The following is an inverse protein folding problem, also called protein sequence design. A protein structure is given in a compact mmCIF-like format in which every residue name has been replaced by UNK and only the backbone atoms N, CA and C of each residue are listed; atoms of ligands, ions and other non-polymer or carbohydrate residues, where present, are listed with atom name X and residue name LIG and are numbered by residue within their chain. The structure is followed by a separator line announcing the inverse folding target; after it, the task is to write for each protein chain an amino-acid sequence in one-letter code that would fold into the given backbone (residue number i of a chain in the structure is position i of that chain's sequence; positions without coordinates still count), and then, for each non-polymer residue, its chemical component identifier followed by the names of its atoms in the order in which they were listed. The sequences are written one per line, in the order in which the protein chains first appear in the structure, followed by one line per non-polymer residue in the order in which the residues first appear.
data_IF_567703560867
#
_entry.id   IF_567703560867
#
_cell.length_a   1.000
_cell.length_b   1.000
_cell.length_c   1.000
_cell.angle_alpha   90.00
_cell.angle_beta   90.00
_cell.angle_gamma   90.00
#
_symmetry.space_group_name_H-M   'P 1'
#
loop_
_entity.id
_entity.type
_entity.pdbx_description
1 polymer ?
#
# COMPACT_ATOMS: atom_id res chain seq x y z
N UNK A 1 -3.37 19.00 -2.95
CA UNK A 1 -4.75 18.75 -3.02
C UNK A 1 -4.70 17.14 -2.97
N UNK A 2 -5.51 16.72 -1.60
CA UNK A 2 -5.45 15.48 -1.63
C UNK A 2 -7.01 14.40 -2.12
N UNK A 3 -7.82 15.71 -2.32
CA UNK A 3 -9.53 15.51 -2.89
C UNK A 3 -9.69 16.18 -3.97
N UNK A 4 -9.13 16.08 -5.30
CA UNK A 4 -10.24 16.89 -6.56
C UNK A 4 -10.85 16.77 -6.97
N UNK A 5 -11.43 17.53 -7.81
CA UNK A 5 -12.43 17.80 -8.32
C UNK A 5 -12.01 17.49 -9.78
N UNK A 6 -13.00 17.35 -10.69
CA UNK A 6 -13.01 16.88 -12.03
C UNK A 6 -12.45 18.45 -12.65
N UNK A 7 -12.88 19.44 -12.62
CA UNK A 7 -11.91 21.10 -12.91
C UNK A 7 -10.97 20.59 -12.67
N UNK A 8 -10.35 20.48 -11.28
CA UNK A 8 -9.33 21.02 -10.90
C UNK A 8 -8.06 19.98 -11.60
N UNK A 9 -8.69 18.51 -12.35
CA UNK A 9 -7.78 17.55 -12.48
C UNK A 9 -7.61 18.34 -14.22
N UNK A 10 -9.00 18.66 -15.09
CA UNK A 10 -9.07 19.31 -16.06
C UNK A 10 -8.02 20.54 -16.35
N UNK A 11 -7.82 21.53 -15.31
CA UNK A 11 -7.12 22.72 -15.34
C UNK A 11 -5.75 22.12 -15.15
N UNK A 12 -5.11 21.62 -14.51
CA UNK A 12 -4.14 20.98 -14.01
C UNK A 12 -3.51 20.08 -15.11
N UNK A 13 -4.22 19.07 -16.27
CA UNK A 13 -4.11 18.80 -17.30
C UNK A 13 -3.95 19.80 -18.63
N UNK A 14 -4.51 21.24 -18.29
CA UNK A 14 -4.36 21.89 -19.25
C UNK A 14 -5.20 21.60 -20.17
N UNK A 15 -6.40 20.92 -19.95
CA UNK A 15 -7.42 20.53 -21.09
C UNK A 15 -8.56 21.22 -20.49
N UNK A 16 -9.79 21.68 -21.60
CA UNK A 16 -11.10 21.94 -20.66
C UNK A 16 -12.30 21.15 -20.27
N UNK A 17 -12.57 21.44 -19.17
CA UNK A 17 -13.77 20.57 -18.98
C UNK A 17 -14.46 19.34 -19.77
N UNK A 18 -15.08 20.26 -20.78
CA UNK A 18 -16.19 19.39 -21.29
C UNK A 18 -14.75 18.28 -22.22
N UNK A 19 -13.67 18.23 -22.91
CA UNK A 19 -12.66 17.53 -22.88
C UNK A 19 -12.81 16.31 -21.81
N UNK A 20 -12.61 16.46 -20.65
CA UNK A 20 -12.75 15.69 -19.58
C UNK A 20 -13.76 14.97 -19.48
N UNK A 21 -14.83 15.58 -19.45
CA UNK A 21 -15.95 14.18 -19.48
C UNK A 21 -16.56 13.59 -20.50
N UNK A 22 -15.72 14.34 -22.24
CA UNK A 22 -15.82 13.49 -23.56
C UNK A 22 -14.77 12.16 -22.97
N UNK A 23 -13.49 11.72 -22.16
CA UNK A 23 -13.04 10.83 -21.73
C UNK A 23 -13.27 10.02 -20.66
N UNK A 24 -13.66 10.89 -19.80
CA UNK A 24 -13.97 9.97 -18.41
C UNK A 24 -15.44 10.72 -17.94
N UNK A 25 -16.82 9.45 -18.01
CA UNK A 25 -17.91 9.68 -17.96
C UNK A 25 -17.84 10.57 -16.51
N UNK A 26 -17.08 10.00 -15.27
CA UNK A 26 -17.38 10.12 -14.13
C UNK A 26 -15.79 10.17 -13.39
N UNK A 27 -15.72 10.73 -11.90
CA UNK A 27 -14.19 10.69 -11.17
C UNK A 27 -14.58 8.88 -10.91
N UNK A 28 -15.52 8.26 -11.31
CA UNK A 28 -15.25 7.23 -10.97
C UNK A 28 -14.40 5.58 -11.97
N UNK A 29 -14.98 6.65 -13.28
CA UNK A 29 -14.07 5.85 -14.61
C UNK A 29 -12.54 6.71 -14.79
N UNK A 30 -13.01 7.56 -14.36
CA UNK A 30 -10.85 8.19 -14.08
C UNK A 30 -10.42 7.08 -13.32
N UNK A 31 -10.93 6.69 -12.43
CA UNK A 31 -9.81 6.10 -11.03
C UNK A 31 -9.80 4.42 -11.41
N UNK A 32 -10.93 4.08 -12.44
CA UNK A 32 -10.82 2.67 -13.50
C UNK A 32 -9.39 2.97 -14.06
N UNK A 33 -9.57 4.38 -15.17
CA UNK A 33 -8.14 4.47 -15.99
C UNK A 33 -6.96 4.24 -15.37
N UNK A 34 -6.80 5.13 -14.24
CA UNK A 34 -5.64 5.08 -13.79
C UNK A 34 -5.23 3.80 -13.04
N UNK A 35 -6.10 3.56 -12.69
CA UNK A 35 -5.73 1.88 -12.05
C UNK A 35 -5.25 0.90 -12.58
N UNK A 36 -5.81 0.89 -14.08
CA UNK A 36 -5.79 -0.22 -14.96
C UNK A 36 -3.68 0.35 -15.94
N UNK A 37 -3.71 1.67 -15.76
CA UNK A 37 -2.90 2.64 -16.45
C UNK A 37 -1.30 2.52 -15.35
N UNK A 38 -1.40 2.52 -14.25
CA UNK A 38 -0.42 2.25 -13.43
C UNK A 38 0.10 0.51 -12.32
N UNK A 39 -1.48 0.25 -12.55
CA UNK A 39 -1.41 -1.19 -12.01
C UNK A 39 -0.11 -2.28 -12.25
N UNK A 40 0.53 -2.06 -12.89
CA UNK A 40 1.63 -3.34 -13.56
C UNK A 40 3.03 -2.67 -12.39
N UNK A 41 3.04 -1.28 -12.63
CA UNK A 41 4.28 -0.40 -12.31
C UNK A 41 4.25 -0.42 -10.74
N UNK A 42 2.75 0.31 -9.97
CA UNK A 42 2.42 -0.25 -8.64
C UNK A 42 2.75 -1.69 -8.03
N UNK A 43 2.15 -2.78 -8.56
CA UNK A 43 2.37 -3.61 -8.16
C UNK A 43 4.17 -4.12 -7.67
N UNK A 44 4.38 -4.05 -9.17
CA UNK A 44 6.44 -4.21 -8.84
C UNK A 44 7.04 -3.20 -8.13
N UNK A 45 6.14 -2.36 -7.34
CA UNK A 45 7.49 -1.88 -6.38
C UNK A 45 7.08 -2.72 -4.64
N UNK A 46 6.08 -3.54 -4.74
CA UNK A 46 5.63 -4.12 -3.39
C UNK A 46 6.49 -5.44 -3.98
N UNK A 47 5.86 -6.48 -5.18
CA UNK A 47 6.30 -7.63 -5.37
C UNK A 47 7.36 -8.19 -5.79
N UNK A 48 7.66 -9.04 -6.16
CA UNK A 48 9.38 -9.40 -6.17
C UNK A 48 10.14 -10.02 -5.47
N UNK A 49 11.37 -9.70 -5.91
CA UNK A 49 12.66 -9.56 -5.01
C UNK A 49 13.25 -11.10 -4.37
N UNK A 50 14.14 -11.19 -3.85
CA UNK A 50 14.82 -12.63 -3.48
C UNK A 50 13.53 -13.13 -1.87
N UNK A 51 13.42 -14.27 -2.10
CA UNK A 51 12.69 -14.96 -1.04
C UNK A 51 13.33 -16.05 -0.35
N UNK A 52 15.01 -16.40 -0.99
CA UNK A 52 15.30 -17.04 0.15
C UNK A 52 16.17 -16.55 1.47
N UNK A 53 16.76 -17.33 1.73
CA UNK A 53 17.72 -17.19 2.85
C UNK A 53 16.92 -17.72 4.14
N UNK A 54 17.33 -17.04 5.49
CA UNK A 54 17.03 -17.35 6.78
C UNK A 54 15.35 -16.42 7.10
N UNK A 55 14.98 -16.64 8.02
CA UNK A 55 13.69 -16.16 7.94
C UNK A 55 13.66 -14.32 8.51
N UNK A 56 15.13 -14.24 9.27
CA UNK A 56 15.83 -13.07 9.57
C UNK A 56 15.89 -12.15 8.26
N UNK A 57 16.60 -12.54 7.41
CA UNK A 57 16.87 -12.02 5.49
C UNK A 57 15.45 -12.00 4.92
N UNK A 58 14.81 -12.59 5.12
CA UNK A 58 13.40 -12.47 4.46
C UNK A 58 12.24 -11.42 5.23
N UNK A 59 12.40 -11.29 6.40
CA UNK A 59 11.59 -10.55 7.13
C UNK A 59 12.00 -8.73 6.90
N UNK A 60 13.72 -8.57 7.12
CA UNK A 60 14.30 -7.47 6.91
C UNK A 60 14.38 -6.99 4.97
N UNK A 61 14.05 -8.08 4.43
CA UNK A 61 13.82 -7.60 2.89
C UNK A 61 12.56 -6.98 2.19
N UNK A 62 11.52 -8.04 3.02
CA UNK A 62 10.21 -7.70 3.45
C UNK A 62 9.84 -5.82 3.91
N UNK A 63 10.18 -5.81 4.87
CA UNK A 63 10.35 -4.68 5.30
C UNK A 63 10.70 -3.30 4.74
N UNK A 64 11.98 -3.78 4.30
CA UNK A 64 12.13 -2.47 3.83
C UNK A 64 12.07 -2.19 2.45
N UNK A 65 11.27 -3.46 1.67
CA UNK A 65 10.84 -3.23 0.16
C UNK A 65 9.62 -2.41 0.45
N UNK A 66 8.61 -2.72 1.43
CA UNK A 66 7.45 -2.23 1.86
C UNK A 66 8.00 -0.62 1.84
N UNK A 67 8.73 -0.46 2.77
CA UNK A 67 9.35 0.69 3.28
C UNK A 67 9.55 1.52 2.47
N UNK A 68 10.25 1.33 0.88
CA UNK A 68 10.51 1.87 -0.03
C UNK A 68 9.24 2.50 -0.80
N UNK A 69 8.40 1.40 -0.88
CA UNK A 69 7.02 1.13 -1.37
C UNK A 69 6.13 2.22 -1.45
N UNK A 70 6.34 2.46 0.06
CA UNK A 70 5.65 3.31 0.88
C UNK A 70 5.51 4.65 0.78
N UNK A 71 7.08 4.93 0.86
CA UNK A 71 7.43 6.38 0.86
C UNK A 71 7.27 6.57 -1.22
N UNK A 72 7.59 5.71 -1.75
CA UNK A 72 7.29 6.57 -3.29
C UNK A 72 5.75 6.52 -3.48
N UNK A 73 4.50 6.20 -3.16
CA UNK A 73 3.51 6.35 -3.52
C UNK A 73 2.59 6.78 -2.30
N UNK A 74 3.52 7.43 -1.35
CA UNK A 74 2.92 7.67 -0.03
C UNK A 74 1.83 8.79 -0.49
N UNK A 75 2.09 9.96 -1.36
CA UNK A 75 0.84 11.12 -1.50
C UNK A 75 -0.47 9.97 -2.13
N UNK A 76 -0.33 9.51 -3.28
CA UNK A 76 -1.07 8.64 -3.93
C UNK A 76 -1.77 7.58 -2.48
N UNK A 77 -1.34 6.68 -2.05
CA UNK A 77 -2.55 6.39 -0.84
C UNK A 77 -2.48 7.21 -0.13
N UNK A 78 -2.10 8.23 0.31
CA UNK A 78 -3.19 9.58 1.89
C UNK A 78 -4.47 9.78 0.79
N UNK A 79 -4.10 10.24 -0.45
CA UNK A 79 -5.26 10.77 -1.62
C UNK A 79 -6.32 9.35 -1.76
N UNK A 80 -5.73 8.60 -1.68
CA UNK A 80 -6.94 7.35 -2.37
C UNK A 80 -7.64 6.80 -1.18
N UNK A 81 -6.98 6.73 0.57
CA UNK A 81 -7.26 6.79 1.39
C UNK A 81 -8.71 8.05 1.64
N UNK A 82 -8.43 9.23 1.43
CA UNK A 82 -9.36 10.23 1.45
C UNK A 82 -10.53 10.40 0.82
N UNK A 83 -10.76 9.41 -0.08
CA UNK A 83 -11.62 9.38 -1.04
C UNK A 83 -12.50 7.82 -1.11
N UNK A 84 -11.98 6.87 -0.22
CA UNK A 84 -12.61 5.58 0.03
C UNK A 84 -14.25 5.75 0.21
N UNK A 85 -14.45 6.43 1.42
CA UNK A 85 -15.69 6.72 1.75
C UNK A 85 -16.30 7.21 0.69
N UNK A 86 -16.29 7.69 -0.23
CA UNK A 86 -17.10 8.29 -1.11
C UNK A 86 -17.16 7.47 -2.80
N UNK A 87 -16.05 6.68 -2.71
CA UNK A 87 -16.08 6.02 -4.29
C UNK A 87 -16.35 4.37 -4.12
N UNK A 88 -16.98 3.68 -4.61
CA UNK A 88 -17.09 2.23 -4.35
C UNK A 88 -15.76 1.38 -5.11
N UNK A 89 -15.72 2.12 -6.27
CA UNK A 89 -15.17 1.44 -7.17
C UNK A 89 -13.28 1.71 -6.88
N UNK A 90 -13.06 2.55 -5.97
CA UNK A 90 -11.86 2.70 -5.45
C UNK A 90 -11.36 2.43 -4.11
N UNK A 91 -12.65 1.90 -3.05
CA UNK A 91 -12.61 0.74 -2.32
C UNK A 91 -12.14 -0.40 -3.13
N UNK A 92 -12.68 -0.79 -3.98
CA UNK A 92 -13.20 -2.12 -4.57
C UNK A 92 -11.23 -2.15 -4.82
N UNK A 93 -10.83 -1.49 -5.42
CA UNK A 93 -9.40 -1.54 -5.94
C UNK A 93 -8.36 -1.82 -4.98
N UNK A 94 -8.73 -0.64 -4.03
CA UNK A 94 -8.04 -0.82 -2.50
C UNK A 94 -7.99 -2.11 -2.07
N UNK A 95 -9.18 -2.47 -1.89
CA UNK A 95 -9.43 -3.81 -1.08
C UNK A 95 -8.22 -4.96 -1.95
N UNK A 96 -8.69 -4.74 -3.06
CA UNK A 96 -7.81 -5.95 -4.12
C UNK A 96 -6.55 -5.68 -4.37
N UNK A 97 -5.96 -4.79 -3.88
CA UNK A 97 -4.18 -4.16 -3.93
C UNK A 97 -4.34 -5.18 -2.26
N UNK A 98 -5.03 -4.84 -1.08
CA UNK A 98 -4.50 -5.05 0.03
C UNK A 98 -4.64 -6.94 0.16
N UNK A 99 -5.32 -7.34 -0.71
CA UNK A 99 -5.40 -8.39 -0.40
C UNK A 99 -4.24 -9.42 -1.84
N UNK A 100 -3.35 -8.44 -2.63
CA UNK A 100 -2.20 -8.97 -3.47
C UNK A 100 -0.93 -8.45 -2.41
N UNK A 101 -1.10 -7.60 -1.23
CA UNK A 101 -0.04 -7.38 -0.05
C UNK A 101 0.19 -8.63 0.71
N UNK A 102 -1.21 -9.11 1.19
CA UNK A 102 -1.49 -10.18 2.00
C UNK A 102 -0.78 -12.10 1.25
N UNK A 103 -1.20 -11.58 0.33
CA UNK A 103 -0.71 -12.61 -0.68
C UNK A 103 0.65 -12.90 -0.10
N UNK A 104 1.19 -11.89 -1.09
CA UNK A 104 2.80 -11.44 -1.13
C UNK A 104 3.53 -12.00 0.01
N UNK A 105 3.00 -11.41 1.87
CA UNK A 105 3.32 -11.90 2.74
C UNK A 105 3.39 -13.34 2.82
N UNK A 106 2.21 -13.97 2.96
CA UNK A 106 2.19 -15.63 3.02
C UNK A 106 3.16 -16.24 2.22
N UNK A 107 3.70 -15.71 1.33
CA UNK A 107 4.56 -16.25 0.33
C UNK A 107 5.67 -16.18 0.94
N UNK A 108 6.51 -14.97 1.29
CA UNK A 108 7.68 -14.65 1.64
C UNK A 108 7.62 -15.54 2.93
N UNK A 109 6.75 -15.58 3.68
CA UNK A 109 6.95 -15.83 5.03
C UNK A 109 6.03 -16.58 5.49
N UNK A 110 6.25 -18.25 4.58
CA UNK A 110 5.32 -19.35 4.86
C UNK A 110 5.01 -19.95 6.56
N UNK A 111 6.07 -19.42 7.17
CA UNK A 111 5.37 -19.74 8.74
C UNK A 111 4.14 -19.52 9.64
N UNK A 112 3.91 -18.13 8.73
CA UNK A 112 2.55 -17.62 9.28
C UNK A 112 1.64 -18.95 8.79
N UNK A 113 1.36 -19.93 8.30
CA UNK A 113 0.49 -20.68 7.85
C UNK A 113 0.30 -21.37 9.23
N UNK A 114 1.19 -21.32 10.23
CA UNK A 114 1.34 -21.98 11.50
C UNK A 114 0.91 -21.61 12.84
N UNK A 115 0.97 -20.14 12.38
CA UNK A 115 0.60 -19.22 13.58
C UNK A 115 -0.81 -19.00 14.05
N UNK A 116 -1.45 -18.67 15.01
CA UNK A 116 -2.03 -18.36 15.21
C UNK A 116 -3.39 -17.58 15.17
N UNK A 117 -4.40 -17.32 14.17
CA UNK A 117 -5.05 -16.18 13.53
C UNK A 117 -4.95 -14.48 13.62
N UNK A 118 -4.84 -14.92 15.18
CA UNK A 118 -4.75 -13.32 15.66
C UNK A 118 -3.52 -12.94 15.70
N UNK A 119 -2.35 -13.55 15.88
CA UNK A 119 -0.94 -12.99 15.28
C UNK A 119 -0.72 -13.05 13.92
N UNK A 120 -1.32 -13.81 13.22
CA UNK A 120 -1.10 -13.75 11.47
C UNK A 120 -2.17 -12.15 11.31
N UNK A 121 -3.02 -12.08 12.14
CA UNK A 121 -3.97 -10.92 11.59
C UNK A 121 -2.90 -9.02 12.08
N UNK A 122 -2.48 -9.70 13.42
CA UNK A 122 -1.39 -8.50 14.09
C UNK A 122 -0.34 -8.23 12.85
N UNK A 123 0.53 -9.12 12.42
CA UNK A 123 1.42 -9.06 11.18
C UNK A 123 0.92 -8.83 10.40
N UNK A 124 -0.24 -8.45 9.93
CA UNK A 124 -0.63 -8.07 8.71
C UNK A 124 -1.10 -6.38 8.72
N UNK A 125 -1.19 -5.94 9.73
CA UNK A 125 -1.64 -4.69 10.19
C UNK A 125 -0.18 -4.27 10.63
N UNK A 126 0.93 -4.95 11.11
CA UNK A 126 1.77 -3.90 11.39
C UNK A 126 2.65 -3.72 10.16
N UNK A 127 2.09 -4.70 9.16
CA UNK A 127 3.20 -4.09 7.68
C UNK A 127 2.52 -3.59 6.51
N UNK A 128 1.42 -3.16 7.23
CA UNK A 128 0.20 -2.16 6.21
C UNK A 128 1.10 -0.52 5.71
N UNK A 129 0.39 0.13 5.38
CA UNK A 129 0.29 1.04 4.76
C UNK A 129 0.33 2.35 6.26
N UNK A 130 -0.95 1.82 7.03
CA UNK A 130 -1.29 2.35 7.70
C UNK A 130 -0.52 2.77 8.95
N UNK A 131 -0.14 1.66 9.37
CA UNK A 131 1.06 1.84 10.40
C UNK A 131 2.23 2.50 10.38
N UNK A 132 2.85 2.15 8.89
CA UNK A 132 4.14 3.16 8.22
C UNK A 132 3.38 4.40 8.06
N UNK A 133 2.20 4.67 7.78
CA UNK A 133 2.13 6.44 7.66
C UNK A 133 2.10 6.73 8.86
N UNK A 134 1.34 6.03 10.11
CA UNK A 134 1.36 6.43 11.50
C UNK A 134 2.65 6.76 12.46
N UNK A 135 3.98 5.66 11.86
CA UNK A 135 5.19 5.86 12.25
C UNK A 135 5.67 6.48 11.57
N UNK A 136 5.82 7.21 10.96
CA UNK A 136 6.70 8.64 9.75
C UNK A 136 6.02 9.60 10.06
N UNK A 137 4.13 9.76 10.16
CA UNK A 137 3.67 11.20 9.65
C UNK A 137 3.42 11.79 11.33
N UNK A 138 2.64 10.61 12.39
CA UNK A 138 2.22 10.98 13.36
C UNK A 138 3.44 10.65 14.60
N UNK A 139 4.34 9.93 14.46
CA UNK A 139 5.35 9.76 15.77
C UNK A 139 6.30 10.17 15.16
N UNK A 140 6.89 10.59 14.08
CA UNK A 140 7.75 11.24 13.72
C UNK A 140 9.21 10.61 13.47
N UNK A 141 8.81 9.53 13.11
CA UNK A 141 10.21 8.53 13.34
C UNK A 141 10.54 8.53 12.15
N UNK A 142 12.06 8.51 11.79
CA UNK A 142 13.17 8.11 10.74
C UNK A 142 12.49 7.01 9.76
N UNK A 143 12.82 6.67 8.67
CA UNK A 143 12.37 5.82 7.66
C UNK A 143 13.67 4.55 8.34
N UNK A 144 14.81 4.61 8.86
CA UNK A 144 15.77 3.51 9.67
C UNK A 144 14.86 2.78 10.40
N UNK A 145 14.54 3.92 12.00
CA UNK A 145 14.03 3.99 12.70
C UNK A 145 12.83 3.02 12.83
N UNK A 146 11.72 3.58 12.13
CA UNK A 146 10.65 2.59 11.22
C UNK A 146 10.76 1.14 10.80
N UNK A 147 11.77 0.78 9.81
CA UNK A 147 11.96 -0.60 9.28
C UNK A 147 12.15 -1.06 10.74
N UNK A 148 13.62 -0.84 11.26
CA UNK A 148 14.12 -1.66 12.57
C UNK A 148 13.05 -1.80 13.10
N UNK A 149 11.86 -1.19 13.44
CA UNK A 149 10.65 -1.68 14.75
C UNK A 149 9.74 -2.60 14.43
N UNK A 150 9.68 -2.32 13.28
CA UNK A 150 8.47 -3.01 11.78
C UNK A 150 8.92 -4.58 12.28
N UNK A 151 10.01 -4.62 11.42
CA UNK A 151 11.53 -6.01 11.70
C UNK A 151 11.29 -6.29 13.20
N UNK A 152 11.34 -5.54 14.23
CA UNK A 152 11.69 -6.18 16.10
C UNK A 152 10.21 -6.88 15.97
N UNK A 153 8.79 -5.88 15.97
CA UNK A 153 7.82 -6.37 16.16
C UNK A 153 7.40 -8.38 15.32
N UNK A 154 7.72 -7.80 14.07
CA UNK A 154 7.53 -9.34 13.24
C UNK A 154 8.48 -10.54 13.79
N UNK A 155 9.34 -10.36 13.95
CA UNK A 155 10.48 -11.16 14.29
C UNK A 155 9.70 -11.93 15.87
N UNK A 156 9.55 -10.67 16.97
CA UNK A 156 8.99 -10.94 17.95
C UNK A 156 8.02 -11.81 17.93
N UNK A 157 6.71 -11.37 17.53
CA UNK A 157 5.56 -12.15 16.79
C UNK A 157 6.04 -13.89 16.36
N UNK A 158 6.68 -14.00 15.23
CA UNK A 158 6.52 -15.32 14.07
C UNK A 158 7.56 -16.12 15.49
N UNK A 159 8.32 -15.44 16.05
CA UNK A 159 9.16 -16.61 16.99
C UNK A 159 8.54 -16.53 18.36
N UNK A 160 7.61 -15.97 18.96
CA UNK A 160 6.88 -16.03 20.05
C UNK A 160 6.02 -17.10 20.21
N UNK A 161 5.29 -17.60 18.94
CA UNK A 161 4.25 -18.78 18.82
C UNK A 161 5.37 -20.08 18.39
#
# INVERSE_FOLDING_TARGET
VLVPTAQQIADRAGVGIRSFFRHFEDMETLFEAIDDHIRDSYEALFLGGDQSGTLAERIEGLVKRRADAYESVNTLMQGTRCQLWRYPKLRQNYARNQRGLRKDLDGRLPELRSLLGETRESIDAITSFEMWDRLRSEQGLSKTASISLVTTLLTRLIVAD
#
